data_IF_749224428220
#
_entry.id   IF_749224428220
#
_cell.length_a   1.000
_cell.length_b   1.000
_cell.length_c   1.000
_cell.angle_alpha   90.00
_cell.angle_beta   90.00
_cell.angle_gamma   90.00
#
_symmetry.space_group_name_H-M   'P 1'
#
loop_
_entity.id
_entity.type
_entity.pdbx_description
1 polymer ?
#
# COMPACT_ATOMS: atom_id res chain seq x y z
N UNK A 1 -22.27 -9.69 6.35
CA UNK A 1 -21.60 -9.25 6.23
C UNK A 1 -20.74 -8.52 6.48
N UNK A 2 -21.70 -9.07 6.56
CA UNK A 2 -21.03 -8.16 5.77
C UNK A 2 -19.34 -8.36 6.07
N UNK A 3 -18.82 -8.86 5.57
CA UNK A 3 -17.44 -9.24 5.79
C UNK A 3 -16.89 -7.88 5.88
N UNK A 4 -17.07 -6.73 5.56
CA UNK A 4 -16.32 -5.76 5.47
C UNK A 4 -16.89 -4.94 6.98
N UNK A 5 -17.70 -5.69 7.65
CA UNK A 5 -17.35 -4.99 8.92
C UNK A 5 -16.61 -4.81 9.66
N UNK A 6 -15.93 -3.41 9.95
CA UNK A 6 -15.24 -3.08 10.68
C UNK A 6 -14.07 -3.05 10.17
N UNK A 7 -13.78 -2.64 8.95
CA UNK A 7 -13.11 -2.39 7.65
C UNK A 7 -12.70 -1.02 7.59
N UNK A 8 -11.60 -0.36 7.85
CA UNK A 8 -11.90 1.11 7.74
C UNK A 8 -10.65 1.63 6.93
N UNK A 9 -10.20 0.79 5.84
CA UNK A 9 -9.17 1.25 5.03
C UNK A 9 -9.35 2.52 4.52
N UNK A 10 -8.61 3.71 4.55
CA UNK A 10 -8.94 4.44 3.70
C UNK A 10 -7.81 5.10 2.86
N UNK A 11 -7.76 5.82 2.10
CA UNK A 11 -6.94 6.90 1.33
C UNK A 11 -6.28 8.04 2.12
N UNK A 12 -4.84 7.81 2.36
CA UNK A 12 -4.18 9.31 3.26
C UNK A 12 -4.11 10.15 1.85
N UNK A 13 -5.21 11.33 2.30
CA UNK A 13 -4.93 12.38 1.21
C UNK A 13 -4.16 13.81 1.91
N UNK A 14 -3.35 13.74 2.79
CA UNK A 14 -3.20 15.05 3.50
C UNK A 14 -1.49 15.09 3.46
N UNK A 15 -0.83 15.64 2.44
CA UNK A 15 0.66 16.11 1.78
C UNK A 15 1.14 15.55 3.52
N UNK A 16 0.84 16.06 4.59
CA UNK A 16 1.51 16.29 5.65
C UNK A 16 1.74 14.94 6.36
N UNK A 17 0.75 14.57 6.24
CA UNK A 17 0.56 12.85 6.89
C UNK A 17 1.44 12.34 6.44
N UNK A 18 1.50 12.16 4.55
CA UNK A 18 2.19 11.13 4.15
C UNK A 18 3.70 11.92 3.79
N UNK A 19 4.26 12.89 4.34
CA UNK A 19 5.47 13.27 4.48
C UNK A 19 6.28 12.38 5.92
N UNK A 20 5.24 12.69 6.74
CA UNK A 20 5.25 11.86 8.32
C UNK A 20 5.78 10.62 7.89
N UNK A 21 5.26 9.89 7.28
CA UNK A 21 4.76 8.14 6.97
C UNK A 21 6.27 8.30 6.37
N UNK A 22 6.57 8.85 5.12
CA UNK A 22 8.13 8.87 4.76
C UNK A 22 9.20 9.21 5.16
N UNK A 23 9.24 9.61 6.19
CA UNK A 23 10.26 10.35 7.03
C UNK A 23 10.52 9.41 8.11
N UNK A 24 9.42 8.85 8.95
CA UNK A 24 9.60 8.19 10.11
C UNK A 24 8.87 6.86 10.25
N UNK A 25 8.26 6.17 8.87
CA UNK A 25 7.93 4.71 8.77
C UNK A 25 9.29 4.27 8.25
N UNK A 26 8.85 2.92 8.63
CA UNK A 26 9.61 1.69 8.55
C UNK A 26 9.40 1.62 6.71
N UNK A 27 10.46 0.97 6.11
CA UNK A 27 10.75 0.86 4.54
C UNK A 27 10.82 -0.03 4.43
N UNK A 28 9.97 -1.07 3.06
CA UNK A 28 10.63 -2.24 2.39
C UNK A 28 10.44 -1.96 0.98
N UNK A 29 11.70 -2.73 1.07
CA UNK A 29 11.66 -2.45 -1.13
C UNK A 29 11.94 -3.62 -1.69
N UNK A 30 10.96 -3.86 -2.72
CA UNK A 30 10.72 -4.70 -3.55
C UNK A 30 11.25 -4.16 -4.99
N UNK A 31 11.54 -5.38 -6.00
CA UNK A 31 11.17 -5.34 -7.13
C UNK A 31 10.04 -3.83 -7.93
N UNK A 32 9.01 -4.20 -7.13
CA UNK A 32 7.62 -3.59 -8.06
C UNK A 32 7.53 -2.95 -7.18
N UNK A 33 7.81 -2.40 -5.90
CA UNK A 33 7.62 -0.93 -4.91
C UNK A 33 8.21 -0.64 -4.27
N UNK A 34 8.21 0.38 -3.74
CA UNK A 34 8.88 0.50 -2.10
C UNK A 34 7.24 1.19 -1.80
N UNK A 35 7.36 0.24 -0.02
CA UNK A 35 6.71 0.68 0.77
C UNK A 35 7.21 1.12 2.48
N UNK A 36 6.18 1.70 2.47
CA UNK A 36 6.44 2.75 4.19
C UNK A 36 5.44 2.79 4.51
N UNK A 37 5.32 1.90 6.13
CA UNK A 37 4.46 1.95 7.24
C UNK A 37 4.89 2.28 8.43
N UNK A 38 3.42 3.12 9.16
CA UNK A 38 4.42 3.47 10.18
C UNK A 38 2.62 3.01 11.27
N UNK A 39 2.87 2.16 12.44
CA UNK A 39 2.08 1.69 12.82
C UNK A 39 1.41 2.76 14.06
N UNK A 40 -0.21 2.80 14.30
CA UNK A 40 -0.72 3.57 14.96
C UNK A 40 -1.66 3.29 15.62
N UNK A 41 -1.49 4.50 17.05
CA UNK A 41 -2.48 3.61 18.04
C UNK A 41 -4.11 3.75 17.62
N UNK A 42 -4.95 3.85 16.23
CA UNK A 42 -6.04 3.90 16.20
C UNK A 42 -6.41 2.33 15.47
N UNK A 43 -7.43 2.26 15.01
CA UNK A 43 -7.88 0.57 14.40
C UNK A 43 -8.14 1.21 13.08
N UNK A 44 -8.07 2.43 12.35
CA UNK A 44 -7.96 2.75 10.93
C UNK A 44 -6.72 2.30 10.68
N UNK A 45 -6.83 1.37 9.19
CA UNK A 45 -5.74 1.32 8.36
C UNK A 45 -5.84 2.39 6.94
N UNK A 46 -5.01 3.21 6.96
CA UNK A 46 -5.20 4.09 6.04
C UNK A 46 -3.93 3.95 4.67
N UNK A 47 -3.93 4.12 3.84
CA UNK A 47 -3.00 4.20 2.69
C UNK A 47 -3.09 4.62 1.56
N UNK A 48 -1.65 4.87 0.71
CA UNK A 48 -1.98 5.93 -0.37
C UNK A 48 -1.00 5.69 -1.29
N UNK A 49 -1.22 5.29 -2.67
CA UNK A 49 -0.16 5.25 -3.51
C UNK A 49 0.13 6.45 -4.45
N UNK A 50 1.36 6.15 -4.40
CA UNK A 50 1.76 7.39 -4.75
C UNK A 50 3.04 7.54 -5.73
N UNK A 51 2.57 7.99 -7.02
CA UNK A 51 3.10 7.72 -8.49
C UNK A 51 3.56 8.69 -9.24
N UNK A 52 5.14 8.91 -9.91
CA UNK A 52 5.93 9.57 -10.44
C UNK A 52 6.14 9.30 -11.45
N UNK A 53 6.50 10.93 -12.21
CA UNK A 53 7.35 10.67 -13.32
C UNK A 53 8.06 9.18 -13.66
N UNK A 54 8.74 8.67 -13.13
CA UNK A 54 9.73 7.19 -13.12
C UNK A 54 8.70 6.66 -14.15
N UNK A 55 7.12 6.68 -13.91
CA UNK A 55 6.29 5.18 -14.26
C UNK A 55 6.11 5.71 -15.68
N UNK A 56 6.07 7.01 -15.99
CA UNK A 56 6.13 7.16 -17.67
C UNK A 56 4.81 8.38 -17.52
N UNK A 57 4.11 8.21 -18.47
CA UNK A 57 3.32 9.43 -18.69
C UNK A 57 1.75 9.16 -17.72
N UNK A 58 0.23 10.04 -18.04
CA UNK A 58 -0.37 9.85 -16.92
C UNK A 58 -1.29 8.71 -17.16
N UNK A 59 -1.72 8.06 -18.67
CA UNK A 59 -2.28 7.19 -18.06
C UNK A 59 -1.28 5.84 -17.72
N UNK A 60 -0.39 5.56 -17.50
CA UNK A 60 0.78 4.49 -17.07
C UNK A 60 0.43 4.78 -15.83
N UNK A 61 0.88 5.92 -15.41
CA UNK A 61 0.54 7.38 -13.97
C UNK A 61 -0.93 5.78 -13.55
N UNK A 62 -1.61 6.92 -13.78
CA UNK A 62 -3.24 6.36 -13.39
C UNK A 62 -3.52 4.73 -13.55
N UNK A 63 -3.01 3.90 -14.10
CA UNK A 63 -3.30 3.04 -14.21
C UNK A 63 -2.52 1.73 -12.97
N UNK A 64 -1.17 2.42 -13.04
CA UNK A 64 -0.57 1.75 -11.66
C UNK A 64 -0.79 2.31 -10.25
N UNK A 65 -1.86 3.66 -10.15
CA UNK A 65 -2.30 3.88 -8.85
C UNK A 65 -3.76 2.87 -8.78
N UNK A 66 -4.48 2.79 -9.43
CA UNK A 66 -5.46 2.18 -9.59
C UNK A 66 -5.46 0.73 -9.12
N UNK A 67 -4.43 -0.17 -9.88
CA UNK A 67 -4.11 -1.88 -9.65
C UNK A 67 -3.14 -1.51 -8.39
N UNK A 68 -2.96 -0.66 -7.59
CA UNK A 68 -2.14 -1.17 -6.44
C UNK A 68 -3.03 -1.20 -5.66
N UNK A 69 -4.63 0.36 -5.31
CA UNK A 69 -5.21 1.10 -4.82
C UNK A 69 -6.25 -0.42 -4.51
N UNK A 70 -6.38 -1.17 -5.58
CA UNK A 70 -7.14 -2.06 -5.63
C UNK A 70 -7.06 -3.61 -5.01
N UNK A 71 -5.61 -3.48 -5.26
CA UNK A 71 -4.85 -4.82 -4.43
C UNK A 71 -4.36 -4.13 -2.38
N UNK A 72 -4.50 -3.12 -2.76
CA UNK A 72 -4.12 -2.69 -1.05
C UNK A 72 -5.45 -3.01 -0.72
N UNK A 73 -6.50 -2.84 -0.76
CA UNK A 73 -7.72 -2.41 -0.63
C UNK A 73 -8.23 -4.28 -0.02
N UNK A 74 -7.82 -5.17 -1.20
CA UNK A 74 -7.79 -6.49 -1.12
C UNK A 74 -7.38 -7.17 -0.19
N UNK A 75 -6.12 -6.94 -0.49
CA UNK A 75 -4.74 -7.50 0.24
C UNK A 75 -4.82 -7.16 2.17
N UNK A 76 -4.42 -6.27 2.55
CA UNK A 76 -4.58 -6.00 3.79
C UNK A 76 -5.04 -7.03 4.53
N UNK A 77 -4.85 -7.24 5.49
CA UNK A 77 -5.43 -8.27 6.94
C UNK A 77 -6.48 -7.34 7.62
N UNK A 78 -7.23 -7.96 7.74
CA UNK A 78 -8.26 -6.75 8.50
C UNK A 78 -8.06 -6.51 9.74
N UNK A 79 -7.23 -7.91 10.52
CA UNK A 79 -6.92 -7.37 11.90
C UNK A 79 -5.54 -7.35 12.18
N UNK A 80 -5.14 -6.17 11.54
CA UNK A 80 -3.74 -5.78 11.25
C UNK A 80 -3.75 -4.65 12.23
N UNK A 81 -4.61 -3.99 12.64
CA UNK A 81 -4.64 -3.09 13.76
C UNK A 81 -4.59 -1.45 12.79
N UNK A 82 -3.99 -0.74 13.71
CA UNK A 82 -3.72 0.94 13.25
C UNK A 82 -2.32 0.76 12.25
N UNK A 83 -2.68 1.19 11.29
CA UNK A 83 -1.46 1.08 10.59
C UNK A 83 -1.84 2.44 9.34
N UNK A 84 -0.78 3.24 9.18
CA UNK A 84 -0.56 4.30 7.84
C UNK A 84 0.58 3.44 6.78
N UNK A 85 -0.11 3.03 5.84
CA UNK A 85 0.98 2.47 4.25
C UNK A 85 0.69 3.42 3.47
N UNK A 86 2.13 3.63 2.78
CA UNK A 86 2.47 4.06 1.42
C UNK A 86 3.52 3.51 0.73
N UNK A 87 2.28 3.55 -0.67
CA UNK A 87 3.28 2.23 -1.40
C UNK A 87 3.10 3.18 -2.96
N UNK A 88 4.84 3.25 -3.53
CA UNK A 88 5.45 3.67 -4.42
C UNK A 88 5.64 2.80 -5.43
N UNK A 89 4.60 2.77 -6.14
CA UNK A 89 5.33 1.39 -7.52
C UNK A 89 6.49 2.04 -8.74
N UNK A 90 7.08 0.83 -8.46
CA UNK A 90 8.19 1.11 -9.08
C UNK A 90 8.09 0.56 -10.70
N UNK A 91 8.65 1.24 -12.03
CA UNK A 91 8.29 1.01 -13.30
C UNK A 91 8.47 -0.95 -13.68
N UNK A 92 8.89 -1.44 -12.90
CA UNK A 92 8.74 -2.97 -12.85
C UNK A 92 7.51 -3.69 -12.57
N UNK A 93 6.49 -2.70 -11.82
CA UNK A 93 5.21 -3.36 -11.93
C UNK A 93 4.80 -2.98 -12.76
N UNK A 94 4.96 -1.88 -13.57
CA UNK A 94 3.40 -1.69 -14.85
C UNK A 94 3.48 -2.77 -15.53
N UNK A 95 4.06 -3.64 -16.11
CA UNK A 95 3.54 -4.80 -16.92
C UNK A 95 3.50 -6.52 -16.22
N UNK A 96 3.35 -5.75 -14.68
CA UNK A 96 3.38 -7.06 -14.16
C UNK A 96 2.25 -7.87 -14.27
N UNK A 97 2.39 -9.32 -13.87
CA UNK A 97 1.09 -9.83 -13.74
C UNK A 97 0.25 -9.52 -12.35
N UNK A 98 -1.11 -9.38 -12.35
CA UNK A 98 -1.53 -8.72 -10.73
C UNK A 98 -1.50 -9.91 -10.19
N UNK A 99 -1.35 -11.23 -10.46
CA UNK A 99 -0.98 -12.70 -9.06
C UNK A 99 0.43 -12.07 -8.63
N UNK A 100 1.23 -11.90 -9.38
CA UNK A 100 2.36 -12.01 -8.85
C UNK A 100 2.73 -10.60 -7.91
N UNK A 101 2.40 -9.79 -8.00
CA UNK A 101 1.74 -8.54 -7.39
C UNK A 101 0.92 -8.76 -6.20
N UNK A 102 0.49 -9.68 -6.17
CA UNK A 102 -0.85 -9.93 -4.72
C UNK A 102 0.37 -10.90 -4.04
N UNK A 103 0.64 -11.71 -4.82
CA UNK A 103 1.77 -12.59 -3.84
C UNK A 103 2.51 -11.37 -3.11
N UNK A 104 2.99 -10.66 -3.53
CA UNK A 104 4.35 -9.95 -2.91
C UNK A 104 3.75 -9.44 -2.42
N UNK A 105 2.56 -8.46 -2.37
CA UNK A 105 2.09 -8.07 -1.02
C UNK A 105 1.53 -8.44 0.12
N UNK A 106 1.58 -9.66 -0.09
CA UNK A 106 1.26 -10.46 0.99
C UNK A 106 2.04 -11.20 1.51
N UNK A 107 3.58 -11.41 0.76
CA UNK A 107 4.39 -11.36 1.20
C UNK A 107 5.11 -10.50 2.53
N UNK A 108 4.62 -9.31 1.85
CA UNK A 108 4.97 -7.98 2.36
C UNK A 108 4.48 -7.73 3.65
N UNK A 109 2.82 -8.25 4.02
CA UNK A 109 2.12 -7.80 5.48
C UNK A 109 3.14 -8.63 6.11
N UNK A 110 2.45 -10.35 5.54
CA UNK A 110 2.89 -11.39 6.55
C UNK A 110 4.20 -11.67 7.04
N UNK A 111 5.06 -11.46 6.28
CA UNK A 111 6.77 -11.85 6.80
C UNK A 111 7.39 -10.43 6.92
N UNK A 112 7.06 -9.46 6.27
CA UNK A 112 7.84 -8.03 6.44
C UNK A 112 7.09 -7.06 7.79
N UNK A 113 6.32 -6.72 7.25
CA UNK A 113 5.58 -6.48 8.37
C UNK A 113 4.86 -7.05 9.50
N UNK A 114 4.55 -8.17 9.74
CA UNK A 114 4.59 -9.61 10.54
C UNK A 114 2.99 -8.67 10.74
N UNK A 115 2.14 -8.87 10.35
CA UNK A 115 0.57 -8.26 10.22
C UNK A 115 -0.10 -9.83 10.00
N UNK A 116 -1.08 -9.89 11.30
CA UNK A 116 -1.70 -11.19 11.13
C UNK A 116 -2.76 -11.55 9.93
N UNK A 117 -2.92 -12.42 9.76
CA UNK A 117 -3.89 -13.05 8.58
C UNK A 117 -5.48 -13.05 9.06
#
# INVERSE_FOLDING_TARGET
MSKEAGWTGRVIRISSEIGSVLKTGRKIKTKWYRLFYRPMETEEIRFAVIVGRRLGNAVRRNRAKRRFRELLRKEIPRHAGGVDIILIPEPASIDEDIHILREALNTTFIHSMDMPR
#
